data_IF_573013676043
#
_entry.id   IF_573013676043
#
_cell.length_a   1.000
_cell.length_b   1.000
_cell.length_c   1.000
_cell.angle_alpha   90.00
_cell.angle_beta   90.00
_cell.angle_gamma   90.00
#
_symmetry.space_group_name_H-M   'P 1'
#
loop_
_entity.id
_entity.type
_entity.pdbx_description
1 polymer ?
#
# COMPACT_ATOMS: atom_id res chain seq x y z
N UNK A 1 -47.90 52.43 15.85
CA UNK A 1 -47.17 51.95 17.21
C UNK A 1 -47.22 50.46 16.92
N UNK A 2 -47.85 49.85 16.45
CA UNK A 2 -48.45 48.59 16.56
C UNK A 2 -47.40 47.74 15.03
N UNK A 3 -47.18 48.15 13.87
CA UNK A 3 -46.62 48.13 12.98
C UNK A 3 -44.57 47.55 12.70
N UNK A 4 -44.35 48.17 13.80
CA UNK A 4 -43.01 48.23 14.16
C UNK A 4 -42.30 47.38 15.01
N UNK A 5 -42.92 45.99 15.37
CA UNK A 5 -43.50 45.29 16.37
C UNK A 5 -43.42 43.90 15.46
N UNK A 6 -44.03 43.93 14.57
CA UNK A 6 -44.29 43.06 13.67
C UNK A 6 -43.29 42.78 12.80
N UNK A 7 -42.35 44.12 12.17
CA UNK A 7 -41.22 43.67 10.96
C UNK A 7 -40.18 43.18 11.78
N UNK A 8 -40.03 43.20 13.50
CA UNK A 8 -38.60 42.87 13.66
C UNK A 8 -38.57 41.68 14.09
N UNK A 9 -40.43 41.26 14.51
CA UNK A 9 -40.79 39.88 14.49
C UNK A 9 -40.63 38.51 13.30
N UNK A 10 -40.38 39.45 12.16
CA UNK A 10 -40.02 38.32 10.93
C UNK A 10 -38.66 38.69 10.64
N UNK A 11 -37.99 39.50 10.95
CA UNK A 11 -35.99 39.47 11.05
C UNK A 11 -35.78 38.84 11.40
N UNK A 12 -36.06 38.15 12.59
CA UNK A 12 -35.65 36.94 13.70
C UNK A 12 -35.69 35.97 13.20
N UNK A 13 -37.04 35.74 12.54
CA UNK A 13 -37.62 34.14 11.93
C UNK A 13 -36.33 33.88 10.70
N UNK A 14 -36.15 34.94 9.85
CA UNK A 14 -35.20 34.65 8.64
C UNK A 14 -33.67 34.45 8.91
N UNK A 15 -33.06 35.10 10.40
CA UNK A 15 -32.03 34.60 10.56
C UNK A 15 -31.70 33.54 11.27
N UNK A 16 -32.85 33.01 11.98
CA UNK A 16 -32.97 31.64 12.29
C UNK A 16 -32.85 30.54 11.53
N UNK A 17 -33.54 30.85 10.59
CA UNK A 17 -33.76 29.45 9.50
C UNK A 17 -32.58 29.52 8.35
N UNK A 18 -31.55 30.87 8.40
CA UNK A 18 -30.18 30.34 7.66
C UNK A 18 -28.96 29.75 8.38
N UNK A 19 -29.19 29.66 9.72
CA UNK A 19 -28.21 29.07 10.79
C UNK A 19 -28.26 27.27 10.28
N UNK A 20 -29.28 26.74 10.09
CA UNK A 20 -29.30 25.55 10.24
C UNK A 20 -28.76 24.65 8.71
N UNK A 21 -28.15 25.26 7.73
CA UNK A 21 -28.07 25.10 6.30
C UNK A 21 -26.64 24.87 6.13
N UNK A 22 -25.95 24.69 7.50
CA UNK A 22 -24.31 25.08 6.96
C UNK A 22 -23.44 23.50 7.88
N UNK A 23 -24.65 22.76 8.62
CA UNK A 23 -23.67 21.64 9.41
C UNK A 23 -23.54 20.29 8.50
N UNK A 24 -23.86 20.63 7.25
CA UNK A 24 -23.75 19.42 6.37
C UNK A 24 -22.73 18.98 5.04
N UNK A 25 -21.53 19.23 5.49
CA UNK A 25 -20.65 19.59 4.85
C UNK A 25 -19.23 18.91 5.58
N UNK A 26 -19.55 18.15 6.19
CA UNK A 26 -18.51 17.77 6.83
C UNK A 26 -18.25 16.47 6.03
N UNK A 27 -17.52 15.82 5.10
CA UNK A 27 -17.20 15.02 4.65
C UNK A 27 -16.11 14.15 5.05
N UNK A 28 -16.67 13.62 5.71
CA UNK A 28 -15.83 12.67 6.08
C UNK A 28 -15.09 11.79 5.03
N UNK A 29 -14.10 12.72 4.89
CA UNK A 29 -12.85 11.61 4.12
C UNK A 29 -12.40 10.56 5.14
N UNK A 30 -12.62 9.61 5.14
CA UNK A 30 -12.30 8.47 5.29
C UNK A 30 -11.30 7.99 4.00
N UNK A 31 -10.05 8.57 4.30
CA UNK A 31 -8.88 8.52 3.23
C UNK A 31 -8.77 6.98 3.70
N UNK A 32 -9.33 6.00 2.72
CA UNK A 32 -8.56 4.85 3.12
C UNK A 32 -7.40 4.84 2.90
N UNK A 33 -6.63 4.69 4.36
CA UNK A 33 -5.45 4.93 4.57
C UNK A 33 -4.92 3.10 4.33
N UNK A 34 -4.29 3.11 2.62
CA UNK A 34 -3.60 2.29 2.32
C UNK A 34 -2.35 1.63 3.00
N UNK A 35 -2.60 0.14 3.48
CA UNK A 35 -1.93 -0.24 4.57
C UNK A 35 -0.59 -0.34 4.38
N UNK A 36 0.16 0.49 4.88
CA UNK A 36 1.53 0.60 4.69
C UNK A 36 2.55 0.05 4.10
N UNK A 37 3.66 0.02 3.38
CA UNK A 37 4.29 -0.17 2.62
C UNK A 37 4.84 -1.23 3.97
N UNK A 38 5.36 -2.90 3.41
CA UNK A 38 5.80 -3.37 4.69
C UNK A 38 7.58 -4.10 3.46
N UNK A 39 8.13 -3.72 4.14
CA UNK A 39 9.79 -4.09 3.55
C UNK A 39 9.84 -5.48 2.80
N UNK A 40 10.13 -5.99 2.30
CA UNK A 40 10.78 -7.30 1.41
C UNK A 40 11.96 -7.89 1.07
N UNK A 41 12.12 -9.09 0.78
CA UNK A 41 12.91 -9.16 0.32
C UNK A 41 13.93 -9.01 -0.99
N UNK A 42 15.08 -8.56 -1.13
CA UNK A 42 15.59 -7.89 -2.46
C UNK A 42 15.12 -6.58 -2.24
N UNK A 43 14.67 -5.73 -1.19
CA UNK A 43 14.44 -4.09 -1.14
C UNK A 43 15.90 -3.92 -0.68
N UNK A 44 16.11 -2.27 -1.26
CA UNK A 44 17.13 -1.71 -1.09
C UNK A 44 16.52 -0.65 0.00
N UNK A 45 17.29 -0.54 1.04
CA UNK A 45 17.32 0.94 2.23
C UNK A 45 18.50 1.49 2.19
N UNK A 46 18.44 2.81 2.51
CA UNK A 46 19.09 3.66 3.31
C UNK A 46 18.73 3.91 4.37
N UNK A 47 19.65 3.72 5.54
CA UNK A 47 19.84 3.97 6.66
C UNK A 47 20.75 5.24 7.03
N UNK A 48 20.32 5.69 8.05
CA UNK A 48 21.58 7.02 8.38
C UNK A 48 21.31 7.48 9.97
N UNK A 49 22.06 7.46 10.80
CA UNK A 49 21.98 8.14 11.60
C UNK A 49 22.74 9.65 11.86
N UNK A 50 22.12 10.44 12.69
CA UNK A 50 22.55 11.94 12.49
C UNK A 50 23.46 12.08 13.11
N UNK A 51 24.28 12.69 12.86
CA UNK A 51 25.76 13.32 12.88
C UNK A 51 26.60 12.15 13.23
N UNK A 52 26.43 10.95 12.19
CA UNK A 52 27.33 9.53 12.21
C UNK A 52 27.51 9.56 11.13
N UNK A 53 28.57 9.69 9.87
CA UNK A 53 28.55 9.85 9.11
C UNK A 53 29.11 7.98 8.50
N UNK A 54 29.64 7.26 9.46
CA UNK A 54 29.91 6.07 9.42
C UNK A 54 28.84 4.70 9.59
N UNK A 55 27.78 5.26 10.12
CA UNK A 55 26.58 4.84 10.63
C UNK A 55 25.63 5.50 9.02
N UNK A 56 26.03 5.63 7.94
CA UNK A 56 25.22 5.88 6.40
C UNK A 56 25.66 4.82 6.09
N UNK A 57 24.54 4.20 5.59
CA UNK A 57 24.56 2.95 4.82
C UNK A 57 23.58 2.62 4.11
N UNK A 58 24.11 2.14 2.49
CA UNK A 58 22.78 1.13 1.74
C UNK A 58 23.08 0.07 2.27
N UNK A 59 21.71 -0.78 2.73
CA UNK A 59 21.75 -2.12 3.17
C UNK A 59 20.21 -2.83 2.17
N UNK A 60 21.06 -3.87 1.32
CA UNK A 60 19.88 -4.88 0.58
C UNK A 60 19.33 -6.31 1.80
N UNK A 61 17.85 -5.86 1.47
CA UNK A 61 17.35 -6.91 2.64
C UNK A 61 17.93 -8.22 1.87
N UNK A 62 18.44 -9.48 2.94
CA UNK A 62 18.68 -10.33 2.23
C UNK A 62 17.44 -11.16 2.11
N UNK A 63 17.84 -12.69 1.04
CA UNK A 63 16.70 -13.76 0.97
C UNK A 63 16.14 -14.10 2.13
N UNK A 64 16.40 -14.20 3.47
CA UNK A 64 16.30 -14.62 4.37
C UNK A 64 15.37 -13.52 5.03
N UNK A 65 15.55 -12.31 4.59
CA UNK A 65 14.33 -11.34 4.86
C UNK A 65 15.10 -10.18 6.29
N UNK A 66 16.08 -10.10 6.64
CA UNK A 66 17.28 -10.05 7.32
C UNK A 66 18.20 -8.57 6.88
N UNK A 67 18.61 -7.50 7.59
CA UNK A 67 19.31 -6.39 7.13
C UNK A 67 20.78 -6.53 8.23
N UNK A 68 21.84 -6.43 7.93
CA UNK A 68 22.62 -6.12 8.78
C UNK A 68 23.14 -4.52 9.15
N UNK A 69 23.44 -4.07 10.27
CA UNK A 69 23.39 -2.84 10.23
C UNK A 69 24.56 -2.77 11.77
N UNK A 70 25.65 -2.08 11.33
CA UNK A 70 26.58 -1.32 12.29
C UNK A 70 26.08 -1.08 13.13
N UNK A 71 26.68 -1.84 14.33
CA UNK A 71 26.67 -2.08 15.91
C UNK A 71 25.55 -2.72 16.35
N UNK A 72 24.76 -2.74 15.09
CA UNK A 72 23.20 -3.05 16.00
C UNK A 72 23.17 -4.76 15.30
N UNK A 73 24.16 -5.27 14.24
CA UNK A 73 23.94 -6.26 14.19
C UNK A 73 22.63 -7.31 13.34
N UNK A 74 22.64 -8.31 12.95
CA UNK A 74 21.29 -8.39 11.76
C UNK A 74 19.86 -8.13 13.08
N UNK A 75 19.09 -7.62 11.50
CA UNK A 75 17.40 -7.07 12.26
C UNK A 75 16.74 -7.78 11.00
N UNK A 76 15.30 -8.71 11.78
CA UNK A 76 14.68 -9.10 10.74
C UNK A 76 14.06 -7.30 9.87
N UNK A 77 13.70 -7.53 9.19
CA UNK A 77 13.09 -6.58 8.37
C UNK A 77 12.45 -6.78 7.15
N UNK A 78 11.97 -8.16 7.30
CA UNK A 78 10.77 -8.29 6.23
C UNK A 78 9.38 -8.47 7.13
N UNK A 79 8.32 -8.17 6.33
CA UNK A 79 7.15 -7.39 7.10
C UNK A 79 6.87 -6.35 7.31
N UNK A 80 8.01 -5.99 8.15
CA UNK A 80 8.11 -4.58 8.51
C UNK A 80 8.04 -3.20 8.11
N UNK A 81 7.32 -2.42 8.89
CA UNK A 81 7.26 -0.74 8.04
C UNK A 81 8.28 -0.56 8.47
N UNK A 82 8.48 0.87 7.59
CA UNK A 82 9.58 1.35 8.01
C UNK A 82 10.17 2.45 8.93
N UNK A 83 8.92 2.54 9.58
CA UNK A 83 8.79 3.04 11.02
C UNK A 83 9.18 2.22 12.20
N UNK A 84 8.67 0.95 12.20
CA UNK A 84 8.75 -0.10 13.06
C UNK A 84 10.37 -0.58 12.71
N UNK A 85 10.73 -0.76 11.74
CA UNK A 85 12.66 -0.75 11.43
C UNK A 85 12.83 0.31 12.15
N UNK A 86 12.54 1.68 11.76
CA UNK A 86 13.27 2.74 12.37
C UNK A 86 13.60 2.63 13.99
N UNK A 87 12.41 2.11 14.66
CA UNK A 87 12.27 2.13 15.92
C UNK A 87 13.47 1.12 16.69
N UNK A 88 13.37 0.04 15.89
CA UNK A 88 14.11 -1.52 16.28
C UNK A 88 15.25 -1.29 16.15
N UNK A 89 16.13 -0.80 15.14
CA UNK A 89 17.52 0.04 14.96
C UNK A 89 17.75 1.15 15.89
N UNK A 90 16.82 2.38 16.39
CA UNK A 90 16.85 3.32 17.25
C UNK A 90 16.83 2.56 18.82
N UNK A 91 16.07 1.36 19.43
CA UNK A 91 16.41 0.80 20.33
C UNK A 91 17.75 0.32 20.75
N UNK A 92 18.50 -0.88 19.61
CA UNK A 92 19.39 -1.13 19.57
C UNK A 92 20.44 -0.22 19.71
N UNK A 93 20.83 1.16 19.35
CA UNK A 93 21.43 2.04 19.33
C UNK A 93 21.64 2.88 20.27
N UNK A 94 21.06 2.70 21.39
CA UNK A 94 21.07 3.30 22.64
C UNK A 94 21.67 2.69 23.78
N UNK A 95 22.19 0.95 23.43
CA UNK A 95 23.24 0.76 24.12
C UNK A 95 24.30 1.80 23.65
N UNK A 96 24.86 1.97 22.62
CA UNK A 96 25.99 2.65 22.45
C UNK A 96 26.06 3.99 22.21
N UNK A 97 24.81 4.70 21.91
CA UNK A 97 24.87 6.11 22.03
C UNK A 97 23.42 6.93 22.50
N UNK A 98 23.52 7.80 22.90
CA UNK A 98 22.59 8.90 23.76
C UNK A 98 22.06 9.23 22.59
N UNK A 99 20.18 8.82 22.48
CA UNK A 99 19.52 10.14 21.80
C UNK A 99 20.01 9.40 19.96
N UNK A 100 19.70 8.52 19.58
CA UNK A 100 20.41 8.24 17.93
C UNK A 100 18.76 8.79 17.23
N UNK A 101 19.14 9.62 16.60
CA UNK A 101 18.24 9.76 15.51
C UNK A 101 18.26 9.23 14.14
N UNK A 102 17.68 8.48 13.91
CA UNK A 102 17.44 7.37 12.99
C UNK A 102 16.84 7.56 12.13
N UNK A 103 17.06 7.42 10.49
CA UNK A 103 16.21 7.99 9.31
C UNK A 103 16.49 6.42 8.58
N UNK A 104 15.36 5.97 7.84
CA UNK A 104 15.49 5.17 7.41
C UNK A 104 14.31 4.91 6.04
N UNK A 105 14.97 4.68 4.55
CA UNK A 105 14.12 5.26 3.70
C UNK A 105 14.55 3.96 2.55
N UNK A 106 13.23 3.77 1.71
CA UNK A 106 13.74 2.68 1.23
C UNK A 106 13.74 3.39 -0.60
N UNK A 107 14.81 2.90 -1.14
CA UNK A 107 15.37 3.69 -1.85
C UNK A 107 15.36 2.99 -3.15
N UNK A 108 14.86 1.78 -3.22
CA UNK A 108 14.16 1.04 -4.19
C UNK A 108 13.73 -0.24 -3.89
N UNK A 109 12.27 -0.30 -4.85
CA UNK A 109 11.02 -1.55 -4.12
C UNK A 109 11.35 -2.53 -5.22
N UNK A 110 12.16 -3.54 -4.84
CA UNK A 110 13.00 -4.66 -5.66
C UNK A 110 12.54 -5.84 -5.27
N UNK A 111 11.84 -6.40 -3.68
CA UNK A 111 11.36 -7.01 -3.43
C UNK A 111 9.55 -7.38 -3.51
N UNK A 112 8.97 -6.48 -3.94
CA UNK A 112 7.44 -6.37 -3.98
C UNK A 112 7.42 -7.47 -5.98
N UNK A 113 7.22 -8.10 -6.12
CA UNK A 113 6.93 -8.81 -7.43
C UNK A 113 6.11 -9.66 -7.50
N UNK A 114 5.38 -9.59 -8.77
CA UNK A 114 3.88 -10.33 -8.84
C UNK A 114 4.61 -11.10 -10.27
N UNK A 115 3.63 -12.18 -10.61
CA UNK A 115 3.90 -12.88 -12.08
C UNK A 115 2.16 -13.42 -13.12
N UNK A 116 2.64 -12.80 -14.00
CA UNK A 116 1.42 -13.01 -14.69
C UNK A 116 1.87 -14.22 -16.05
N UNK A 117 1.52 -15.31 -15.69
CA UNK A 117 1.64 -16.23 -16.52
C UNK A 117 0.00 -16.32 -17.39
N UNK A 118 0.41 -17.38 -19.22
CA UNK A 118 -0.63 -17.85 -19.64
C UNK A 118 -1.10 -16.95 -20.78
N UNK A 119 -1.91 -16.81 -21.37
CA UNK A 119 -2.91 -15.97 -22.33
C UNK A 119 -2.70 -14.95 -21.92
N UNK A 120 -1.65 -14.14 -21.90
CA UNK A 120 -1.46 -12.52 -22.06
C UNK A 120 -0.15 -12.21 -23.09
N UNK A 121 -0.06 -10.86 -23.45
CA UNK A 121 0.61 -10.57 -24.24
C UNK A 121 2.23 -10.31 -23.97
N UNK A 122 2.26 -10.52 -22.77
CA UNK A 122 3.68 -9.81 -22.14
C UNK A 122 3.65 -10.81 -20.95
N UNK A 123 3.91 -12.23 -20.86
CA UNK A 123 3.95 -13.01 -19.46
C UNK A 123 5.56 -12.72 -19.05
N UNK A 124 5.17 -13.09 -17.63
CA UNK A 124 6.78 -12.63 -16.98
C UNK A 124 6.31 -12.17 -15.03
N UNK A 125 7.55 -12.11 -14.94
CA UNK A 125 7.69 -11.37 -13.71
C UNK A 125 7.69 -9.44 -13.93
N UNK A 126 6.80 -8.98 -12.91
CA UNK A 126 6.85 -7.69 -12.53
C UNK A 126 6.99 -7.55 -11.29
N UNK A 127 7.91 -5.97 -11.60
CA UNK A 127 8.10 -5.11 -9.75
C UNK A 127 7.14 -4.10 -9.87
N UNK A 128 6.42 -4.08 -8.75
CA UNK A 128 4.87 -3.13 -8.96
C UNK A 128 5.57 -2.37 -7.62
N UNK A 129 5.08 -1.16 -7.61
CA UNK A 129 4.79 -0.19 -6.76
C UNK A 129 4.22 1.52 -7.40
N UNK A 130 3.25 1.42 -6.92
CA UNK A 130 2.86 1.06 -5.54
C UNK A 130 2.24 -0.49 -5.88
N UNK A 131 1.39 -1.03 -4.57
CA UNK A 131 0.71 -1.64 -4.94
C UNK A 131 -0.55 -2.05 -6.30
N UNK A 132 -0.49 -3.16 -6.74
CA UNK A 132 -1.84 -3.07 -7.88
C UNK A 132 -2.49 -4.18 -7.79
N UNK A 133 -3.56 -3.71 -8.60
CA UNK A 133 -4.76 -5.01 -8.31
C UNK A 133 -4.33 -5.64 -9.84
N UNK A 134 -6.03 -7.02 -9.98
CA UNK A 134 -5.39 -7.21 -10.90
C UNK A 134 -5.88 -7.01 -12.34
N UNK A 135 -6.19 -6.45 -12.61
CA UNK A 135 -6.63 -5.34 -13.84
C UNK A 135 -5.29 -4.61 -14.09
N UNK A 136 -4.66 -3.67 -13.02
CA UNK A 136 -3.66 -3.25 -13.57
C UNK A 136 -2.34 -4.16 -13.44
N UNK A 137 -2.46 -5.12 -13.26
CA UNK A 137 -1.39 -6.51 -13.09
C UNK A 137 -1.65 -6.81 -14.97
N UNK A 138 -2.79 -7.81 -14.93
CA UNK A 138 -3.13 -7.69 -16.65
C UNK A 138 -2.74 -6.71 -17.75
N UNK A 139 -3.11 -5.32 -17.38
CA UNK A 139 -2.55 -4.14 -18.06
C UNK A 139 -0.92 -3.92 -18.33
N UNK A 140 -0.54 -4.27 -17.38
CA UNK A 140 1.10 -4.41 -17.29
C UNK A 140 1.39 -5.32 -18.36
N UNK A 141 1.13 -6.70 -18.12
CA UNK A 141 1.10 -8.17 -19.41
C UNK A 141 0.35 -7.15 -20.45
N UNK A 142 0.54 -6.17 -20.96
CA UNK A 142 -0.15 -5.92 -22.17
C UNK A 142 -1.12 -6.36 -22.66
N UNK A 143 -2.14 -6.66 -21.64
CA UNK A 143 -3.64 -7.52 -22.00
C UNK A 143 -3.41 -8.99 -21.94
N UNK A 144 -4.88 -9.90 -22.47
CA UNK A 144 -5.27 -10.82 -22.60
C UNK A 144 -5.21 -11.05 -23.98
N UNK A 145 -4.34 -12.02 -24.57
CA UNK A 145 -4.84 -12.59 -25.88
C UNK A 145 -6.31 -12.92 -26.78
N UNK A 146 -6.34 -12.94 -27.74
CA UNK A 146 -7.57 -13.70 -27.86
C UNK A 146 -8.08 -14.95 -27.30
N UNK A 147 -7.51 -15.80 -27.21
CA UNK A 147 -7.60 -17.29 -27.04
C UNK A 147 -7.40 -17.12 -25.19
N UNK A 148 -7.95 -15.98 -24.51
CA UNK A 148 -7.46 -16.01 -23.05
C UNK A 148 -9.12 -16.23 -22.62
N UNK A 149 -9.43 -17.65 -21.59
CA UNK A 149 -11.02 -17.49 -20.77
C UNK A 149 -10.77 -16.86 -19.87
N UNK A 150 -11.14 -15.70 -20.36
CA UNK A 150 -11.26 -14.13 -19.43
C UNK A 150 -11.98 -14.76 -18.17
N UNK A 151 -12.89 -15.27 -18.21
CA UNK A 151 -13.79 -15.79 -17.02
C UNK A 151 -13.30 -16.13 -15.92
N UNK A 152 -12.10 -17.47 -16.46
CA UNK A 152 -11.20 -18.86 -15.80
C UNK A 152 -10.34 -17.78 -15.32
N UNK A 153 -9.95 -16.70 -14.95
CA UNK A 153 -8.37 -16.27 -14.45
C UNK A 153 -8.52 -16.61 -12.77
N UNK A 154 -7.22 -16.76 -12.15
CA UNK A 154 -7.24 -17.09 -11.06
C UNK A 154 -5.64 -16.75 -10.49
N UNK A 155 -5.50 -16.20 -9.30
CA UNK A 155 -5.09 -16.00 -8.59
C UNK A 155 -4.15 -16.75 -7.57
N UNK A 156 -2.95 -17.32 -7.09
CA UNK A 156 -2.47 -18.19 -6.71
C UNK A 156 -1.78 -17.31 -5.94
N UNK A 157 -2.00 -17.59 -4.64
CA UNK A 157 -1.48 -16.77 -3.54
C UNK A 157 -0.76 -17.54 -2.40
N UNK A 158 0.34 -17.33 -1.98
CA UNK A 158 1.02 -18.40 -1.09
C UNK A 158 1.26 -17.73 0.47
N UNK A 159 1.00 -18.11 1.48
CA UNK A 159 1.09 -18.27 2.76
C UNK A 159 1.99 -19.24 3.37
N UNK A 160 3.61 -18.81 3.33
CA UNK A 160 3.96 -19.70 4.47
C UNK A 160 4.26 -21.24 3.14
N UNK A 161 3.91 -22.65 3.36
CA UNK A 161 3.15 -23.94 2.99
C UNK A 161 2.29 -23.75 2.64
N UNK A 162 1.05 -22.99 2.75
CA UNK A 162 0.06 -23.22 2.10
C UNK A 162 -0.43 -22.20 1.15
N UNK A 163 -0.84 -22.60 -0.18
CA UNK A 163 -1.19 -22.07 -1.15
C UNK A 163 -2.91 -21.79 -1.69
N UNK A 164 -3.42 -20.81 -1.88
CA UNK A 164 -4.46 -20.78 -2.38
C UNK A 164 -5.03 -19.91 -3.46
N UNK A 165 -6.13 -20.82 -4.17
CA UNK A 165 -6.11 -20.27 -5.54
C UNK A 165 -7.49 -19.21 -5.40
N UNK A 166 -7.48 -18.14 -5.97
CA UNK A 166 -8.46 -17.24 -5.92
C UNK A 166 -8.79 -16.89 -7.09
N UNK A 167 -10.33 -16.90 -7.29
CA UNK A 167 -11.00 -16.93 -8.82
C UNK A 167 -10.95 -15.15 -9.02
N UNK A 168 -10.92 -15.35 -10.40
CA UNK A 168 -11.06 -13.77 -11.00
C UNK A 168 -12.09 -14.00 -12.39
N UNK A 169 -13.23 -13.08 -12.11
CA UNK A 169 -13.64 -12.78 -13.62
C UNK A 169 -13.85 -11.80 -14.36
N UNK A 170 -12.56 -11.40 -15.32
CA UNK A 170 -12.54 -10.63 -16.10
C UNK A 170 -13.47 -9.80 -16.39
N UNK A 171 -14.60 -10.24 -17.46
CA UNK A 171 -15.90 -10.26 -18.10
C UNK A 171 -17.02 -9.30 -16.39
N UNK A 172 -16.77 -9.75 -15.33
CA UNK A 172 -18.17 -9.30 -14.46
C UNK A 172 -17.38 -8.20 -13.90
N UNK A 173 -15.78 -8.16 -13.89
CA UNK A 173 -14.87 -6.66 -13.46
C UNK A 173 -14.87 -5.25 -14.36
N UNK A 174 -14.99 -5.97 -15.33
CA UNK A 174 -14.89 -5.04 -16.64
C UNK A 174 -16.03 -4.15 -17.07
N UNK A 175 -17.39 -5.25 -16.43
CA UNK A 175 -18.87 -4.54 -16.85
C UNK A 175 -19.37 -3.80 -15.47
N UNK A 176 -17.79 -3.41 -14.26
CA UNK A 176 -18.58 -2.82 -13.10
C UNK A 176 -19.09 -3.96 -12.23
N UNK A 177 -19.48 -4.81 -12.64
CA UNK A 177 -19.74 -6.18 -11.74
C UNK A 177 -19.16 -6.98 -10.66
N UNK A 178 -19.34 -7.59 -9.51
CA UNK A 178 -18.08 -8.11 -8.74
C UNK A 178 -16.80 -7.43 -8.66
N UNK A 179 -17.19 -6.11 -8.29
CA UNK A 179 -15.75 -5.33 -8.30
C UNK A 179 -14.67 -5.69 -6.99
N UNK A 180 -15.30 -6.30 -6.24
CA UNK A 180 -14.71 -7.04 -5.16
C UNK A 180 -13.84 -8.04 -5.19
N UNK A 181 -13.66 -8.69 -6.18
CA UNK A 181 -12.64 -9.68 -7.34
C UNK A 181 -11.61 -9.23 -8.00
N UNK A 182 -11.68 -7.37 -7.84
CA UNK A 182 -9.91 -7.11 -8.53
C UNK A 182 -9.63 -6.32 -7.03
N UNK A 183 -8.81 -7.72 -6.32
CA UNK A 183 -8.29 -7.96 -4.97
C UNK A 183 -6.85 -6.53 -5.56
N UNK A 184 -6.26 -6.39 -4.66
CA UNK A 184 -4.70 -6.09 -4.68
C UNK A 184 -4.36 -6.79 -4.36
N UNK A 185 -2.93 -7.18 -5.60
CA UNK A 185 -2.25 -8.23 -4.87
C UNK A 185 -1.16 -8.08 -4.36
N UNK A 186 -0.53 -9.15 -3.83
CA UNK A 186 0.60 -9.28 -2.83
C UNK A 186 1.73 -9.51 -3.87
N UNK A 187 3.28 -9.56 -3.12
CA UNK A 187 4.75 -9.67 -3.68
C UNK A 187 4.09 -11.26 -3.20
N UNK A 188 5.06 -11.96 -4.57
CA UNK A 188 4.68 -13.54 -4.96
C UNK A 188 3.45 -13.74 -5.40
N UNK A 189 2.15 -13.10 -5.41
CA UNK A 189 0.92 -13.54 -6.67
C UNK A 189 1.66 -14.44 -7.71
N UNK A 190 1.02 -15.05 -8.16
CA UNK A 190 0.80 -15.38 -9.84
C UNK A 190 -0.60 -15.32 -10.05
N UNK A 191 -0.71 -14.56 -11.40
CA UNK A 191 -2.13 -14.55 -11.96
C UNK A 191 -1.85 -15.33 -13.18
N UNK A 192 -2.85 -16.26 -13.41
CA UNK A 192 -2.65 -17.04 -14.13
C UNK A 192 -3.88 -16.92 -14.92
N UNK A 193 -3.94 -16.69 -16.08
CA UNK A 193 -4.49 -16.33 -17.54
C UNK A 193 -4.54 -17.61 -18.54
N UNK A 194 -5.58 -18.80 -18.26
CA UNK A 194 -6.21 -19.79 -19.39
C UNK A 194 -6.36 -19.33 -20.08
#
# INVERSE_FOLDING_TARGET
MKDRCRLVGLLCVITALICTAIDSFAQDNAETAEAPYTIQPGDKLQVSVWNEPDLQKELLVGPDGTIAFPLVGELNATGKSVVDLRKAITEKLLRYMSEPIVTVTVKEVLGNKIFVIGQVNRPGQFVVNPMVDVMQALSMAGGTTAYASLNNISILRRHGAKQTSIPFRYGDVASGKNLDMNIVLHSGDVVIVP
#
